data_IF_243044905133
#
_entry.id   IF_243044905133
#
_cell.length_a   1.000
_cell.length_b   1.000
_cell.length_c   1.000
_cell.angle_alpha   90.00
_cell.angle_beta   90.00
_cell.angle_gamma   90.00
#
_symmetry.space_group_name_H-M   'P 1'
#
loop_
_entity.id
_entity.type
_entity.pdbx_description
1 polymer ?
#
# COMPACT_ATOMS: atom_id res chain seq x y z
N UNK A 1 -28.44 -8.68 31.95
CA UNK A 1 -27.43 -10.06 31.71
C UNK A 1 -27.56 -10.70 30.90
N UNK A 2 -28.83 -11.92 31.25
CA UNK A 2 -29.18 -13.67 30.77
C UNK A 2 -29.34 -12.99 29.29
N UNK A 3 -30.30 -12.18 28.50
CA UNK A 3 -30.69 -11.65 27.83
C UNK A 3 -28.98 -11.38 26.40
N UNK A 4 -28.22 -10.65 27.00
CA UNK A 4 -27.14 -9.80 26.42
C UNK A 4 -25.46 -11.33 26.23
N UNK A 5 -25.84 -11.92 27.52
CA UNK A 5 -24.98 -13.64 27.54
C UNK A 5 -25.38 -14.70 26.11
N UNK A 6 -26.95 -14.42 26.22
CA UNK A 6 -27.31 -15.21 25.51
C UNK A 6 -27.33 -15.01 23.31
N UNK A 7 -27.57 -13.61 23.61
CA UNK A 7 -27.08 -12.85 22.40
C UNK A 7 -25.62 -12.76 21.77
N UNK A 8 -24.30 -12.91 23.02
CA UNK A 8 -23.27 -12.94 22.68
C UNK A 8 -23.12 -14.86 22.32
N UNK A 9 -23.89 -15.51 23.09
CA UNK A 9 -23.44 -16.85 22.49
C UNK A 9 -24.23 -17.37 20.87
N UNK A 10 -24.83 -16.18 20.73
CA UNK A 10 -25.62 -16.72 19.17
C UNK A 10 -24.92 -16.48 18.30
N UNK A 11 -23.68 -15.17 18.57
CA UNK A 11 -23.21 -15.04 17.55
C UNK A 11 -21.81 -15.55 17.55
N UNK A 12 -21.28 -16.79 18.22
CA UNK A 12 -20.57 -17.60 17.92
C UNK A 12 -20.72 -19.23 17.75
N UNK A 13 -21.82 -19.18 18.51
CA UNK A 13 -22.08 -20.77 17.91
C UNK A 13 -23.41 -21.15 17.11
N UNK A 14 -23.16 -22.14 16.39
CA UNK A 14 -23.73 -21.97 15.16
C UNK A 14 -25.28 -22.68 15.96
N UNK A 15 -25.31 -23.49 16.67
CA UNK A 15 -26.43 -24.06 17.12
C UNK A 15 -27.50 -22.50 17.35
N UNK A 16 -27.09 -21.78 17.75
CA UNK A 16 -27.94 -20.37 18.46
C UNK A 16 -27.89 -19.56 18.16
N UNK A 17 -27.63 -19.40 16.67
CA UNK A 17 -27.31 -18.38 15.63
C UNK A 17 -28.47 -19.20 14.97
N UNK A 18 -28.93 -20.26 14.59
CA UNK A 18 -30.55 -21.06 13.84
C UNK A 18 -31.72 -19.96 14.29
N UNK A 19 -31.72 -19.02 15.85
CA UNK A 19 -32.60 -19.05 16.17
C UNK A 19 -32.78 -17.36 15.39
N UNK A 20 -32.23 -17.28 14.62
CA UNK A 20 -31.96 -15.64 13.70
C UNK A 20 -32.25 -15.95 11.86
N UNK A 21 -32.16 -17.77 11.74
CA UNK A 21 -33.26 -18.15 10.13
C UNK A 21 -33.81 -16.95 9.80
N UNK A 22 -34.89 -16.98 10.29
CA UNK A 22 -36.26 -16.37 10.23
C UNK A 22 -36.29 -14.82 10.02
N UNK A 23 -34.39 -14.57 10.27
CA UNK A 23 -34.74 -12.75 10.44
C UNK A 23 -34.80 -11.87 8.56
N UNK A 24 -35.86 -11.30 8.80
CA UNK A 24 -35.77 -9.93 7.48
C UNK A 24 -34.92 -9.83 6.93
N UNK A 25 -34.26 -9.72 5.68
CA UNK A 25 -33.56 -9.60 4.48
C UNK A 25 -32.93 -8.09 4.99
N UNK A 26 -33.59 -7.37 5.20
CA UNK A 26 -33.56 -5.71 5.40
C UNK A 26 -32.63 -5.80 6.99
N UNK A 27 -32.47 -6.57 7.96
CA UNK A 27 -32.11 -6.40 8.91
C UNK A 27 -30.39 -7.26 8.95
N UNK A 28 -30.21 -8.57 8.16
CA UNK A 28 -29.46 -8.61 7.39
C UNK A 28 -28.20 -7.75 6.49
N UNK A 29 -29.49 -6.44 5.90
CA UNK A 29 -28.29 -5.79 4.83
C UNK A 29 -27.92 -4.70 6.12
N UNK A 30 -28.73 -4.67 6.89
CA UNK A 30 -28.24 -3.74 8.23
C UNK A 30 -26.93 -3.83 9.16
N UNK A 31 -26.64 -5.00 9.28
CA UNK A 31 -25.85 -5.86 9.91
C UNK A 31 -24.07 -6.04 8.92
N UNK A 32 -24.46 -6.14 7.55
CA UNK A 32 -23.86 -6.18 6.84
C UNK A 32 -22.83 -4.40 6.47
N UNK A 33 -23.55 -3.73 6.45
CA UNK A 33 -23.27 -1.89 6.68
C UNK A 33 -22.84 -2.29 8.41
N UNK A 34 -22.66 -2.25 8.74
CA UNK A 34 -22.21 -2.00 10.38
C UNK A 34 -21.14 -2.73 10.48
N UNK A 35 -21.17 -4.05 9.62
CA UNK A 35 -20.07 -5.12 9.90
C UNK A 35 -18.68 -4.33 9.26
N UNK A 36 -19.12 -3.47 7.67
CA UNK A 36 -18.22 -2.55 7.46
C UNK A 36 -18.08 -1.44 7.51
N UNK A 37 -18.67 -1.27 8.21
CA UNK A 37 -18.01 0.54 9.28
C UNK A 37 -17.10 0.06 10.47
N UNK A 38 -17.59 -1.05 10.86
CA UNK A 38 -16.53 -1.65 11.75
C UNK A 38 -15.16 -1.86 11.05
N UNK A 39 -14.63 -2.72 10.22
CA UNK A 39 -13.85 -2.47 9.57
C UNK A 39 -13.06 -1.24 9.25
N UNK A 40 -14.06 -0.36 8.71
CA UNK A 40 -13.48 1.05 8.47
C UNK A 40 -12.93 2.40 9.10
N UNK A 41 -13.35 1.68 10.55
CA UNK A 41 -12.96 2.67 11.65
C UNK A 41 -11.43 2.09 12.03
N UNK A 42 -11.19 0.48 11.78
CA UNK A 42 -10.19 0.43 12.18
C UNK A 42 -9.23 0.86 11.15
N UNK A 43 -9.56 0.53 10.10
CA UNK A 43 -8.82 1.02 8.82
C UNK A 43 -8.02 2.48 8.94
N UNK A 44 -8.95 3.31 8.60
CA UNK A 44 -8.92 4.72 8.74
C UNK A 44 -7.56 5.53 9.68
N UNK A 45 -8.03 4.80 11.31
CA UNK A 45 -7.11 4.93 12.12
C UNK A 45 -5.76 3.87 12.27
N UNK A 46 -5.37 3.39 11.52
CA UNK A 46 -3.87 2.50 10.94
C UNK A 46 -3.63 3.16 9.92
N UNK A 47 -4.37 2.80 9.15
CA UNK A 47 -3.20 3.43 7.22
C UNK A 47 -2.42 4.37 7.37
N UNK A 48 -2.58 5.35 8.44
CA UNK A 48 -1.37 6.19 8.14
C UNK A 48 -0.43 5.61 8.89
N UNK A 49 -0.45 5.09 9.64
CA UNK A 49 0.73 4.50 10.24
C UNK A 49 1.49 3.32 10.00
N UNK A 50 0.50 2.92 8.95
CA UNK A 50 1.41 1.44 8.28
C UNK A 50 1.83 1.68 6.72
N UNK A 51 0.98 3.55 6.04
CA UNK A 51 2.02 4.28 5.07
C UNK A 51 3.45 5.01 5.74
N UNK A 52 3.48 5.46 7.08
CA UNK A 52 4.35 6.67 7.43
C UNK A 52 5.88 4.97 7.07
N UNK A 53 5.27 3.91 7.96
CA UNK A 53 6.52 2.72 7.91
C UNK A 53 6.93 1.99 6.75
N UNK A 54 6.09 2.39 5.75
CA UNK A 54 6.48 1.70 4.03
C UNK A 54 7.38 3.38 3.71
N UNK A 55 7.79 4.45 4.15
CA UNK A 55 8.36 5.88 3.70
C UNK A 55 9.43 5.54 4.72
N UNK A 56 10.04 4.94 3.76
CA UNK A 56 11.61 5.02 4.49
C UNK A 56 12.00 6.53 5.12
N UNK A 57 12.85 6.38 5.74
CA UNK A 57 13.12 8.21 6.55
C UNK A 57 13.91 7.84 7.50
N UNK A 58 14.78 8.97 8.04
CA UNK A 58 15.70 8.52 9.39
C UNK A 58 15.44 8.80 10.45
N UNK A 59 15.54 8.46 11.32
CA UNK A 59 15.06 8.47 13.30
C UNK A 59 16.04 9.38 13.76
N UNK A 60 15.27 10.89 13.41
CA UNK A 60 15.99 11.72 14.46
C UNK A 60 15.96 11.33 16.02
N UNK A 61 15.15 10.84 16.57
CA UNK A 61 15.06 10.76 18.01
C UNK A 61 16.22 10.21 18.17
N UNK A 62 16.64 8.76 17.27
CA UNK A 62 17.57 8.28 18.20
C UNK A 62 18.90 8.55 17.79
N UNK A 63 18.94 9.36 17.04
CA UNK A 63 20.39 10.17 15.94
C UNK A 63 20.39 11.38 16.56
N UNK A 64 21.17 12.06 17.02
CA UNK A 64 21.96 13.39 17.02
C UNK A 64 22.80 13.74 16.37
N UNK A 65 22.17 13.70 14.94
CA UNK A 65 22.80 14.55 13.75
C UNK A 65 22.59 15.53 13.93
N UNK A 66 24.58 16.77 13.41
CA UNK A 66 24.13 17.74 13.63
C UNK A 66 24.73 18.08 12.02
N UNK A 67 24.09 19.56 11.64
CA UNK A 67 24.57 20.06 10.54
C UNK A 67 25.71 20.46 10.09
N UNK A 68 26.29 19.85 8.81
CA UNK A 68 27.72 20.24 8.95
C UNK A 68 28.26 21.55 8.14
N UNK A 69 27.37 21.65 7.32
CA UNK A 69 26.99 23.05 5.85
C UNK A 69 26.22 23.60 6.58
N UNK A 70 25.98 24.71 6.87
CA UNK A 70 24.49 25.74 6.74
C UNK A 70 24.71 26.29 5.34
N UNK A 71 23.39 25.68 3.99
CA UNK A 71 22.93 26.32 3.21
C UNK A 71 21.83 26.88 2.97
N UNK A 72 21.52 27.93 2.53
CA UNK A 72 20.61 29.07 2.31
C UNK A 72 19.72 28.41 1.49
N UNK A 73 18.19 28.29 1.46
CA UNK A 73 17.66 27.50 0.78
C UNK A 73 16.55 28.42 0.53
N UNK A 74 16.45 28.57 -0.95
CA UNK A 74 15.38 29.83 -1.52
C UNK A 74 14.49 29.52 -1.03
N UNK A 75 13.31 30.83 -0.76
CA UNK A 75 11.71 31.13 -0.17
C UNK A 75 11.15 30.05 -1.67
N UNK A 76 10.39 29.29 -0.94
CA UNK A 76 9.14 29.05 -2.18
C UNK A 76 7.78 28.40 -1.47
N UNK A 77 6.92 28.07 -2.08
CA UNK A 77 5.53 28.20 -2.09
C UNK A 77 4.78 27.21 -3.07
N UNK A 78 3.97 26.48 -2.68
CA UNK A 78 3.13 25.66 -3.68
C UNK A 78 1.59 26.67 -3.69
N UNK A 79 1.83 27.17 -5.20
CA UNK A 79 0.81 28.40 -5.11
C UNK A 79 -0.24 27.90 -6.20
N UNK A 80 -1.60 28.27 -6.15
CA UNK A 80 -2.53 27.61 -7.08
C UNK A 80 -2.74 28.28 -8.44
N UNK A 81 -3.11 27.71 -9.41
CA UNK A 81 -3.23 28.26 -10.60
C UNK A 81 -4.34 28.41 -10.77
N UNK A 82 -4.63 29.76 -11.89
CA UNK A 82 -5.98 30.28 -12.15
C UNK A 82 -7.03 29.61 -12.89
N UNK A 83 -6.07 28.31 -13.48
CA UNK A 83 -6.92 27.27 -14.70
C UNK A 83 -7.16 25.93 -13.33
N UNK A 84 -6.90 26.21 -12.67
CA UNK A 84 -7.17 25.12 -11.55
C UNK A 84 -5.87 23.81 -11.15
N UNK A 85 -5.80 23.39 -9.96
CA UNK A 85 -4.27 22.75 -9.59
C UNK A 85 -3.20 23.70 -9.28
N UNK A 86 -2.23 22.79 -8.56
CA UNK A 86 -0.99 23.67 -7.37
C UNK A 86 0.15 23.32 -8.49
N UNK A 87 0.99 24.33 -7.86
CA UNK A 87 2.65 24.75 -8.53
C UNK A 87 3.34 25.23 -7.74
N UNK A 88 4.52 24.85 -7.73
CA UNK A 88 5.54 25.12 -7.23
C UNK A 88 6.34 26.82 -7.78
N UNK A 89 6.26 27.64 -6.97
CA UNK A 89 6.86 28.96 -7.32
C UNK A 89 7.69 29.28 -6.00
N UNK A 90 9.09 29.66 -6.60
CA UNK A 90 10.13 29.94 -6.01
C UNK A 90 10.53 32.10 -6.04
N UNK A 91 10.11 31.57 -4.69
CA UNK A 91 10.27 33.28 -4.24
C UNK A 91 12.25 33.94 -4.81
N UNK A 92 12.72 33.58 -5.96
CA UNK A 92 14.41 34.34 -5.86
C UNK A 92 13.96 35.47 -6.60
N UNK A 93 14.29 37.03 -5.93
CA UNK A 93 14.59 38.08 -6.61
C UNK A 93 16.14 38.13 -6.85
N UNK A 94 16.39 37.23 -8.78
CA UNK A 94 17.13 38.06 -9.25
C UNK A 94 16.85 39.51 -9.38
N UNK A 95 17.86 40.40 -9.95
CA UNK A 95 17.70 42.14 -9.59
C UNK A 95 17.28 42.31 -10.61
N UNK A 96 16.45 41.95 -11.76
CA UNK A 96 15.69 42.26 -12.61
C UNK A 96 14.14 41.55 -12.87
N UNK A 97 13.38 41.83 -11.96
CA UNK A 97 11.66 41.15 -11.73
C UNK A 97 11.67 40.05 -12.85
N UNK A 98 11.83 39.20 -11.87
CA UNK A 98 10.89 37.44 -12.40
C UNK A 98 11.37 36.71 -13.62
N UNK A 99 13.11 36.07 -13.11
CA UNK A 99 13.90 35.79 -13.85
C UNK A 99 12.85 34.29 -14.45
N UNK A 100 13.24 33.91 -15.31
CA UNK A 100 12.54 32.04 -16.42
C UNK A 100 12.81 30.99 -15.13
N UNK A 101 12.24 30.85 -15.13
CA UNK A 101 11.75 29.33 -14.07
C UNK A 101 12.87 28.77 -12.97
N UNK A 102 12.62 28.56 -12.16
CA UNK A 102 14.22 28.55 -10.97
C UNK A 102 14.46 27.12 -10.75
N UNK A 103 16.02 27.07 -11.06
CA UNK A 103 16.51 25.74 -11.04
C UNK A 103 17.39 25.68 -9.93
N UNK A 104 17.84 25.14 -9.27
CA UNK A 104 19.09 24.94 -8.30
C UNK A 104 19.29 23.69 -7.64
N UNK A 105 20.57 23.18 -7.16
CA UNK A 105 20.53 22.20 -6.44
C UNK A 105 21.49 22.12 -4.77
N UNK A 106 20.75 21.98 -3.91
CA UNK A 106 21.54 22.43 -2.65
C UNK A 106 21.94 20.72 -2.07
N UNK A 107 22.52 20.88 -1.39
CA UNK A 107 23.59 19.68 -0.69
C UNK A 107 23.72 19.85 0.85
N UNK A 108 22.94 19.22 2.03
CA UNK A 108 23.34 19.41 3.60
C UNK A 108 23.90 17.94 3.83
N UNK A 109 24.95 18.20 4.61
CA UNK A 109 25.77 16.96 5.68
C UNK A 109 25.00 17.45 6.37
N UNK A 110 24.52 15.95 7.17
CA UNK A 110 24.50 16.14 8.81
C UNK A 110 25.85 14.77 9.19
N UNK A 111 26.17 15.16 10.66
CA UNK A 111 27.06 14.09 11.21
C UNK A 111 26.65 13.67 12.36
N UNK A 112 26.20 12.70 13.21
CA UNK A 112 26.30 12.35 14.21
C UNK A 112 27.27 11.85 15.14
N UNK A 113 27.04 11.86 16.63
CA UNK A 113 28.20 11.59 17.67
C UNK A 113 29.10 10.45 16.90
N UNK A 114 28.80 9.80 16.63
CA UNK A 114 29.52 8.40 15.66
C UNK A 114 30.10 8.54 14.79
N UNK A 115 30.14 9.58 13.76
CA UNK A 115 30.24 10.08 12.76
C UNK A 115 29.88 9.47 11.80
N UNK A 116 28.14 8.92 11.67
CA UNK A 116 27.57 8.37 10.88
C UNK A 116 27.21 9.77 10.06
N UNK A 117 26.74 9.77 8.88
CA UNK A 117 26.24 10.67 7.74
C UNK A 117 25.31 10.23 7.42
N UNK A 118 24.92 11.65 7.03
CA UNK A 118 23.29 11.82 6.48
C UNK A 118 23.80 12.94 5.25
N UNK A 119 23.54 12.66 3.95
CA UNK A 119 23.66 13.51 3.03
C UNK A 119 22.30 13.88 2.79
N UNK A 120 21.72 15.21 2.32
CA UNK A 120 20.57 15.76 1.96
C UNK A 120 21.31 16.18 0.64
N UNK A 121 20.23 15.63 -0.81
CA UNK A 121 20.36 16.79 -1.71
C UNK A 121 18.66 17.43 -1.84
N UNK A 122 18.72 18.26 -1.99
CA UNK A 122 17.32 18.98 -2.30
C UNK A 122 17.78 19.51 -3.74
N UNK A 123 16.92 19.34 -5.20
CA UNK A 123 16.51 19.92 -5.85
C UNK A 123 15.55 20.99 -6.63
N UNK A 124 15.62 21.61 -7.37
CA UNK A 124 14.32 22.60 -7.79
C UNK A 124 14.84 22.70 -8.73
N UNK A 125 13.63 22.27 -9.50
CA UNK A 125 13.22 22.59 -11.38
C UNK A 125 11.46 22.67 -11.55
N UNK A 126 11.48 23.90 -11.45
CA UNK A 126 10.41 24.84 -11.34
C UNK A 126 9.84 24.86 -12.64
N UNK A 127 10.47 24.63 -13.79
CA UNK A 127 9.98 24.31 -15.30
C UNK A 127 9.65 22.91 -15.64
N UNK A 128 10.17 21.71 -14.74
CA UNK A 128 9.77 20.47 -14.29
C UNK A 128 8.45 19.93 -14.57
N UNK A 129 7.73 19.77 -15.56
CA UNK A 129 6.37 19.16 -15.76
C UNK A 129 6.33 17.53 -16.58
N UNK A 130 6.81 16.43 -15.30
CA UNK A 130 6.73 15.18 -16.36
C UNK A 130 6.01 14.33 -16.79
N UNK A 131 4.25 15.08 -16.18
CA UNK A 131 3.60 14.95 -17.05
C UNK A 131 2.49 15.96 -17.88
N UNK A 132 3.21 17.03 -18.58
CA UNK A 132 3.18 17.99 -18.97
C UNK A 132 2.42 16.99 -20.59
N UNK A 133 2.43 18.03 -21.27
CA UNK A 133 1.98 17.92 -23.10
C UNK A 133 3.00 17.17 -23.58
N UNK A 134 4.60 17.36 -23.00
CA UNK A 134 5.84 17.43 -23.47
C UNK A 134 6.37 16.64 -22.16
N UNK A 135 6.42 15.17 -22.44
CA UNK A 135 7.02 14.37 -21.55
C UNK A 135 8.75 14.20 -21.95
N UNK A 136 8.82 15.19 -22.75
CA UNK A 136 11.06 14.97 -22.89
C UNK A 136 11.75 15.86 -21.93
N UNK A 137 10.97 16.53 -21.36
CA UNK A 137 11.52 17.42 -19.83
C UNK A 137 11.53 16.81 -18.64
N UNK A 138 12.50 15.11 -18.68
CA UNK A 138 13.48 15.19 -17.06
C UNK A 138 13.66 16.09 -16.88
N UNK A 139 14.34 15.36 -15.39
CA UNK A 139 15.20 16.88 -14.38
C UNK A 139 16.36 16.81 -15.25
N UNK A 140 17.02 18.29 -15.80
CA UNK A 140 17.98 18.17 -16.55
C UNK A 140 18.95 17.68 -16.10
N UNK A 141 19.57 16.62 -17.00
CA UNK A 141 20.60 15.86 -16.30
C UNK A 141 21.67 16.47 -15.88
N UNK A 142 22.05 17.63 -16.87
CA UNK A 142 23.29 18.73 -16.66
C UNK A 142 22.72 19.72 -15.16
N UNK A 143 22.20 19.62 -14.99
CA UNK A 143 21.52 20.05 -13.22
C UNK A 143 21.53 19.23 -12.56
N UNK A 144 21.11 17.94 -12.38
CA UNK A 144 21.07 16.74 -11.56
C UNK A 144 21.36 15.42 -12.14
N UNK A 145 22.01 14.46 -12.15
CA UNK A 145 22.33 13.50 -12.77
C UNK A 145 21.10 12.42 -11.46
N UNK A 146 20.52 12.31 -11.65
CA UNK A 146 19.61 10.95 -10.60
C UNK A 146 20.31 9.92 -11.05
N UNK A 147 20.22 9.39 -12.50
CA UNK A 147 20.66 8.07 -13.01
C UNK A 147 21.88 7.86 -11.84
N UNK A 148 22.88 8.47 -12.11
CA UNK A 148 24.55 8.09 -11.41
C UNK A 148 23.99 8.34 -9.92
N UNK A 149 23.52 9.52 -8.96
CA UNK A 149 22.77 9.24 -8.12
C UNK A 149 22.24 8.24 -7.44
N UNK A 150 21.17 7.40 -7.93
CA UNK A 150 21.10 5.89 -7.74
C UNK A 150 21.90 5.13 -8.20
N UNK A 151 22.79 4.69 -9.15
CA UNK A 151 23.55 4.24 -9.43
C UNK A 151 24.92 4.86 -8.12
N UNK A 152 25.03 5.63 -7.70
CA UNK A 152 26.91 6.19 -7.01
C UNK A 152 27.31 5.04 -6.15
N UNK A 153 28.18 4.68 -5.70
CA UNK A 153 29.48 3.92 -5.21
C UNK A 153 28.78 4.44 -3.52
N UNK A 154 28.03 3.40 -2.66
CA UNK A 154 28.01 4.07 -1.35
C UNK A 154 29.04 3.70 -0.66
N UNK A 155 29.13 5.25 -0.13
CA UNK A 155 30.27 5.37 1.45
C UNK A 155 29.47 4.45 2.47
N UNK A 156 30.71 4.46 3.28
CA UNK A 156 30.48 3.62 4.47
C UNK A 156 29.34 4.45 5.63
N UNK A 157 28.56 4.41 6.19
CA UNK A 157 27.93 4.76 7.19
C UNK A 157 27.34 5.77 7.09
N UNK A 158 26.67 6.15 5.69
CA UNK A 158 26.42 7.09 4.99
C UNK A 158 24.98 6.78 4.65
N UNK A 159 24.02 7.44 4.70
CA UNK A 159 22.28 7.52 4.66
C UNK A 159 22.37 8.66 3.41
N UNK A 160 21.82 8.33 2.37
CA UNK A 160 20.93 9.34 1.30
C UNK A 160 19.85 9.54 1.59
N UNK A 161 19.58 11.10 1.18
CA UNK A 161 18.24 11.55 0.84
C UNK A 161 18.22 12.25 -0.10
N UNK A 162 17.00 12.44 -1.36
CA UNK A 162 16.79 13.12 -2.13
C UNK A 162 15.28 13.87 -1.56
N UNK A 163 15.21 15.12 -2.65
CA UNK A 163 13.84 15.85 -2.53
C UNK A 163 14.14 16.73 -3.70
N UNK A 164 13.14 15.87 -4.99
CA UNK A 164 13.00 16.61 -6.36
C UNK A 164 11.65 17.98 -5.92
N UNK A 165 12.01 18.78 -6.17
CA UNK A 165 10.30 19.85 -6.19
C UNK A 165 10.47 20.02 -7.97
N UNK A 166 9.25 19.84 -8.27
CA UNK A 166 9.13 20.17 -9.88
C UNK A 166 8.03 20.86 -10.09
N UNK A 167 7.36 21.25 -11.16
CA UNK A 167 6.11 21.55 -11.19
C UNK A 167 5.18 21.89 -10.79
N UNK A 168 4.45 20.41 -10.63
CA UNK A 168 3.36 20.16 -10.23
C UNK A 168 3.12 18.96 -8.98
N UNK A 169 4.67 18.47 -8.62
CA UNK A 169 4.60 17.46 -7.44
C UNK A 169 6.20 17.59 -6.78
N UNK A 170 6.76 16.74 -5.53
CA UNK A 170 7.96 16.76 -5.25
C UNK A 170 8.21 15.18 -4.72
N UNK A 171 9.27 14.62 -5.42
CA UNK A 171 9.74 13.74 -5.32
C UNK A 171 10.77 13.40 -4.08
N UNK A 172 10.46 12.01 -3.51
CA UNK A 172 11.48 11.63 -1.91
C UNK A 172 12.02 10.06 -2.22
N UNK A 173 13.23 10.06 -2.38
CA UNK A 173 14.56 9.03 -2.50
C UNK A 173 14.81 8.43 -1.57
N UNK A 174 14.41 8.00 -0.55
CA UNK A 174 15.14 7.21 0.59
C UNK A 174 16.48 6.61 -0.10
N UNK A 175 17.75 6.40 0.49
CA UNK A 175 18.70 6.34 0.73
C UNK A 175 19.00 5.08 -0.70
N UNK A 176 19.13 5.94 -1.62
CA UNK A 176 19.35 5.22 -2.66
C UNK A 176 18.34 4.39 -4.18
N UNK A 177 17.02 4.65 -3.02
CA UNK A 177 16.34 3.85 -2.96
C UNK A 177 16.37 1.85 -2.77
N UNK A 178 17.72 1.88 -2.36
CA UNK A 178 17.77 0.42 -1.60
C UNK A 178 16.97 0.50 0.05
N UNK A 179 17.21 -0.98 0.06
CA UNK A 179 17.20 -1.25 1.90
C UNK A 179 17.99 -2.55 2.03
N UNK A 180 18.02 -2.69 3.49
CA UNK A 180 18.83 -4.17 3.92
C UNK A 180 18.19 -5.20 3.68
N UNK A 181 18.51 -6.21 2.94
CA UNK A 181 17.80 -7.81 2.76
C UNK A 181 17.79 -8.40 4.42
N UNK A 182 17.35 -9.65 4.95
CA UNK A 182 17.44 -10.22 6.16
C UNK A 182 18.77 -10.60 6.81
N UNK A 183 19.99 -10.53 5.36
CA UNK A 183 21.43 -10.83 5.89
C UNK A 183 22.22 -9.34 5.54
N UNK A 184 21.49 -8.28 5.83
CA UNK A 184 22.02 -7.17 6.15
C UNK A 184 22.50 -6.45 4.84
N UNK A 185 22.48 -6.96 4.12
CA UNK A 185 23.13 -6.81 2.51
C UNK A 185 22.08 -5.59 1.71
N UNK A 186 22.85 -4.52 1.40
CA UNK A 186 22.19 -3.71 0.40
C UNK A 186 21.35 -4.54 -0.99
N UNK A 187 20.18 -4.22 -1.05
CA UNK A 187 19.41 -4.63 -2.22
C UNK A 187 18.60 -3.47 -2.72
N UNK A 188 18.05 -3.49 -4.09
CA UNK A 188 16.98 -2.41 -4.39
C UNK A 188 15.49 -2.89 -3.68
N UNK A 189 15.14 -1.87 -3.27
CA UNK A 189 14.05 -1.79 -2.50
C UNK A 189 12.84 -1.64 -3.84
N UNK A 190 11.86 -3.14 -3.61
CA UNK A 190 10.87 -3.42 -4.60
C UNK A 190 10.12 -2.22 -4.66
N UNK A 191 9.66 -1.52 -3.36
CA UNK A 191 8.62 -0.22 -3.76
C UNK A 191 9.15 1.08 -4.00
N UNK A 192 10.21 1.41 -4.28
CA UNK A 192 11.18 2.62 -4.94
C UNK A 192 12.04 2.45 -6.21
N UNK A 193 12.52 1.31 -6.38
CA UNK A 193 13.80 1.18 -7.31
C UNK A 193 13.31 -0.03 -8.65
N UNK A 194 12.96 -1.22 -7.74
CA UNK A 194 12.40 -2.29 -8.84
C UNK A 194 11.47 -1.84 -10.43
N UNK A 195 10.74 -0.46 -10.46
CA UNK A 195 10.41 -0.75 -11.27
C UNK A 195 11.06 0.54 -12.42
N UNK A 196 12.07 0.94 -11.76
CA UNK A 196 12.89 2.63 -12.37
C UNK A 196 13.81 1.62 -13.41
N UNK A 197 14.31 -0.05 -13.80
CA UNK A 197 15.41 -0.10 -14.27
C UNK A 197 14.39 -0.73 -15.63
N UNK A 198 15.22 -0.94 -16.91
CA UNK A 198 14.93 -1.16 -18.16
C UNK A 198 14.16 -2.93 -17.96
N UNK A 199 13.70 -3.58 -18.26
CA UNK A 199 12.82 -4.68 -18.14
C UNK A 199 12.74 -5.23 -19.78
N UNK A 200 12.74 -6.84 -20.46
CA UNK A 200 12.70 -7.32 -21.17
C UNK A 200 11.21 -7.97 -21.70
N UNK A 201 10.20 -8.10 -22.34
CA UNK A 201 9.12 -8.50 -22.52
C UNK A 201 8.70 -9.62 -21.55
N UNK A 202 9.63 -9.88 -21.12
CA UNK A 202 8.97 -11.18 -20.15
C UNK A 202 9.10 -10.82 -18.62
N UNK A 203 9.70 -9.52 -18.44
CA UNK A 203 9.91 -8.54 -16.63
C UNK A 203 10.92 -8.97 -16.35
N UNK A 204 12.23 -9.20 -17.15
CA UNK A 204 13.64 -9.70 -16.58
C UNK A 204 14.03 -8.23 -16.74
N UNK A 205 15.04 -8.14 -15.61
CA UNK A 205 15.92 -7.00 -16.12
C UNK A 205 17.22 -7.30 -17.31
N UNK A 206 17.31 -5.60 -17.82
CA UNK A 206 18.48 -5.67 -19.21
C UNK A 206 19.58 -5.56 -18.28
N UNK A 207 20.71 -5.97 -18.66
CA UNK A 207 21.66 -5.60 -18.68
C UNK A 207 22.20 -5.02 -19.74
N UNK A 208 23.81 -4.19 -19.75
CA UNK A 208 24.67 -3.69 -20.92
C UNK A 208 26.13 -3.66 -20.17
N UNK A 209 26.72 -3.63 -21.42
CA UNK A 209 27.96 -3.67 -21.23
C UNK A 209 28.65 -2.69 -22.46
N UNK A 210 29.67 -2.17 -22.41
CA UNK A 210 29.85 -1.08 -23.36
C UNK A 210 30.92 -1.92 -24.45
N UNK A 211 30.25 -1.42 -25.95
CA UNK A 211 30.66 -2.14 -26.80
C UNK A 211 31.92 -1.55 -27.43
N UNK A 212 32.23 -0.61 -27.29
CA UNK A 212 33.86 -0.15 -28.00
C UNK A 212 34.26 1.44 -26.88
N UNK A 213 35.58 1.40 -26.75
CA UNK A 213 36.32 2.65 -26.39
C UNK A 213 35.30 3.68 -26.05
N UNK A 214 35.16 3.99 -26.86
CA UNK A 214 34.10 5.40 -27.10
C UNK A 214 32.89 5.80 -26.15
N UNK A 215 32.42 4.64 -25.78
CA UNK A 215 31.51 4.40 -24.74
C UNK A 215 31.73 4.68 -22.96
N UNK A 216 33.35 4.66 -22.89
CA UNK A 216 33.44 4.78 -22.07
C UNK A 216 35.06 5.39 -21.78
N UNK A 217 35.64 5.80 -22.88
CA UNK A 217 36.39 6.36 -22.93
C UNK A 217 36.10 8.28 -24.07
N UNK A 218 36.62 9.18 -23.50
CA UNK A 218 36.45 10.66 -24.33
C UNK A 218 38.00 11.38 -24.66
N UNK A 219 37.95 12.38 -25.09
CA UNK A 219 38.88 13.41 -25.25
C UNK A 219 39.78 13.68 -24.20
N UNK A 220 38.89 13.63 -23.10
CA UNK A 220 39.38 14.09 -21.47
C UNK A 220 39.25 13.47 -20.62
N UNK A 221 38.86 11.93 -21.18
CA UNK A 221 39.14 10.88 -20.31
C UNK A 221 38.47 9.42 -19.99
N UNK A 222 37.71 8.72 -19.49
CA UNK A 222 36.99 7.97 -18.78
C UNK A 222 35.75 8.87 -18.98
N UNK A 223 34.51 8.19 -19.17
CA UNK A 223 33.39 9.22 -19.42
C UNK A 223 32.49 8.52 -18.18
N UNK A 224 32.65 9.70 -16.99
CA UNK A 224 32.16 8.97 -15.85
C UNK A 224 30.70 10.05 -15.16
N UNK A 225 30.14 10.15 -14.67
CA UNK A 225 28.78 10.38 -14.35
C UNK A 225 29.02 11.19 -12.93
N UNK A 226 28.26 12.34 -12.42
CA UNK A 226 28.49 13.10 -11.04
C UNK A 226 29.11 12.80 -10.14
N UNK A 227 28.49 11.39 -10.20
CA UNK A 227 29.09 10.93 -8.60
C UNK A 227 30.44 9.63 -9.06
N UNK A 228 31.26 10.01 -10.07
CA UNK A 228 32.69 9.16 -10.74
C UNK A 228 32.81 7.83 -11.26
N UNK A 229 31.30 7.26 -11.13
CA UNK A 229 31.12 6.24 -11.68
C UNK A 229 30.68 6.13 -13.68
N UNK A 230 31.34 4.97 -14.12
CA UNK A 230 31.20 5.25 -15.78
C UNK A 230 29.22 5.58 -16.12
N UNK A 231 29.49 6.60 -16.68
CA UNK A 231 27.89 6.60 -17.39
C UNK A 231 27.58 5.52 -18.48
N UNK A 232 27.01 4.35 -17.96
CA UNK A 232 26.13 3.38 -18.45
C UNK A 232 25.06 3.63 -19.25
N UNK A 233 24.82 4.97 -18.97
CA UNK A 233 23.36 5.31 -20.47
C UNK A 233 24.21 4.95 -21.58
N UNK A 234 25.37 5.48 -22.32
CA UNK A 234 26.29 4.94 -23.48
C UNK A 234 26.42 3.88 -23.91
N UNK A 235 26.06 2.87 -22.85
CA UNK A 235 26.68 1.31 -23.05
C UNK A 235 25.69 0.67 -24.39
N UNK A 236 25.89 0.03 -25.46
CA UNK A 236 25.27 -0.67 -26.18
C UNK A 236 24.65 -1.46 -26.38
N UNK A 237 25.62 -2.58 -25.95
CA UNK A 237 25.57 -3.76 -25.83
C UNK A 237 24.69 -4.59 -24.80
N UNK A 238 23.33 -5.10 -25.19
CA UNK A 238 22.36 -5.68 -23.91
C UNK A 238 22.98 -7.01 -23.81
N UNK A 239 23.27 -7.73 -22.64
CA UNK A 239 23.49 -8.88 -22.83
C UNK A 239 23.24 -9.43 -21.17
N UNK A 240 23.79 -10.53 -20.33
CA UNK A 240 23.00 -11.38 -19.12
C UNK A 240 23.80 -10.68 -17.80
N UNK A 241 23.17 -10.73 -16.91
CA UNK A 241 23.80 -10.22 -15.74
C UNK A 241 25.29 -10.54 -15.10
N UNK A 242 26.34 -11.47 -15.22
CA UNK A 242 27.28 -12.06 -14.79
C UNK A 242 28.07 -12.01 -16.13
N UNK A 243 27.70 -11.06 -17.23
CA UNK A 243 28.41 -10.75 -18.50
C UNK A 243 29.66 -10.15 -18.19
N UNK A 244 30.68 -10.03 -18.83
CA UNK A 244 31.51 -9.25 -18.17
C UNK A 244 32.64 -8.80 -19.70
N UNK A 245 33.40 -7.82 -20.17
CA UNK A 245 34.02 -7.56 -21.21
C UNK A 245 35.31 -6.79 -20.97
N UNK A 246 36.19 -6.78 -21.99
CA UNK A 246 37.77 -6.02 -21.39
C UNK A 246 37.66 -5.35 -23.07
N UNK A 247 37.84 -3.80 -22.55
CA UNK A 247 37.83 -2.57 -22.93
C UNK A 247 38.84 -1.82 -22.50
N UNK A 248 40.06 -1.69 -23.27
CA UNK A 248 41.36 -0.63 -23.35
C UNK A 248 42.40 -1.23 -22.45
N UNK A 249 42.28 -2.72 -22.12
CA UNK A 249 42.73 -3.82 -21.01
C UNK A 249 42.14 -3.20 -19.73
N UNK A 250 40.64 -2.62 -19.30
CA UNK A 250 40.14 -2.37 -18.52
C UNK A 250 38.96 -3.54 -18.25
N UNK A 251 38.10 -4.26 -17.49
CA UNK A 251 36.93 -5.13 -16.83
C UNK A 251 36.12 -4.10 -16.77
N UNK A 252 35.21 -4.72 -17.79
CA UNK A 252 33.35 -4.24 -17.31
C UNK A 252 32.71 -5.21 -17.20
N UNK A 253 32.06 -4.89 -16.10
CA UNK A 253 30.97 -5.83 -15.82
C UNK A 253 29.35 -5.24 -15.97
N UNK A 254 28.59 -6.48 -16.29
CA UNK A 254 27.38 -6.19 -16.85
C UNK A 254 26.88 -5.72 -15.87
N UNK A 255 26.14 -4.06 -16.05
CA UNK A 255 25.19 -2.95 -15.55
C UNK A 255 23.79 -2.88 -15.80
N UNK A 256 22.61 -2.71 -14.91
CA UNK A 256 21.17 -2.58 -15.26
C UNK A 256 21.36 -1.02 -15.62
N UNK A 257 20.40 -1.04 -16.05
CA UNK A 257 19.94 0.68 -16.82
C UNK A 257 18.72 1.34 -16.00
N UNK A 258 19.02 2.34 -15.55
CA UNK A 258 17.93 3.37 -15.25
C UNK A 258 16.93 3.66 -16.42
N UNK A 259 15.63 3.42 -16.71
CA UNK A 259 14.86 4.17 -17.84
C UNK A 259 14.98 5.46 -18.17
N UNK A 260 15.18 6.09 -19.17
CA UNK A 260 15.31 7.38 -19.37
C UNK A 260 14.13 7.98 -19.15
N UNK A 261 12.97 7.69 -19.06
CA UNK A 261 11.80 8.15 -18.37
C UNK A 261 11.61 8.24 -17.17
N UNK A 262 12.23 9.42 -16.25
CA UNK A 262 12.28 10.03 -15.60
C UNK A 262 11.01 9.29 -14.13
N UNK A 263 10.00 9.71 -14.74
CA UNK A 263 8.65 9.36 -14.31
C UNK A 263 8.45 7.71 -13.97
N UNK A 264 8.90 7.03 -14.00
CA UNK A 264 9.09 5.41 -13.94
C UNK A 264 10.73 5.45 -12.44
N UNK A 265 11.24 5.93 -12.63
CA UNK A 265 12.93 6.66 -11.90
C UNK A 265 12.42 6.39 -11.00
N UNK A 266 11.39 7.02 -10.42
CA UNK A 266 11.34 7.98 -9.60
C UNK A 266 9.35 7.90 -9.03
N UNK A 267 8.86 6.70 -9.64
CA UNK A 267 7.29 7.34 -9.84
C UNK A 267 6.91 7.02 -8.40
N UNK A 268 7.17 5.44 -7.73
CA UNK A 268 6.75 5.55 -6.21
C UNK A 268 6.76 6.48 -5.44
N UNK A 269 7.82 7.00 -5.54
CA UNK A 269 8.05 8.86 -4.71
C UNK A 269 7.71 9.85 -4.72
N UNK A 270 6.98 10.22 -5.68
CA UNK A 270 5.93 10.92 -6.33
C UNK A 270 4.78 11.21 -5.41
N UNK A 271 5.17 12.43 -4.79
CA UNK A 271 4.12 13.48 -4.15
C UNK A 271 3.57 14.13 -4.63
N UNK A 272 2.18 14.52 -5.45
CA UNK A 272 1.46 15.45 -6.59
C UNK A 272 1.05 16.54 -5.56
N UNK A 273 1.34 18.25 -6.04
CA UNK A 273 0.45 18.63 -4.77
C UNK A 273 -0.83 18.91 -4.60
N UNK A 274 -1.67 18.28 -5.21
CA UNK A 274 -2.78 18.48 -5.28
C UNK A 274 -3.45 17.32 -4.18
N UNK A 275 -2.52 16.16 -4.10
CA UNK A 275 -2.92 15.06 -3.14
C UNK A 275 -2.43 15.39 -1.69
N UNK A 276 -1.57 16.52 -1.37
CA UNK A 276 -1.03 16.92 -0.15
C UNK A 276 -1.66 17.87 0.51
N UNK A 277 -1.15 18.33 1.86
CA UNK A 277 -1.89 19.13 2.53
C UNK A 277 -0.63 20.38 1.92
N UNK A 278 -1.26 21.57 1.11
CA UNK A 278 -0.11 22.24 1.20
C UNK A 278 -0.16 23.50 2.17
N UNK A 279 -1.04 23.27 2.98
CA UNK A 279 -0.86 24.57 3.52
C UNK A 279 -0.37 24.80 5.08
N UNK A 280 -0.07 23.24 5.15
CA UNK A 280 1.76 22.75 5.86
C UNK A 280 2.75 23.17 4.95
N UNK A 281 2.89 23.15 3.93
CA UNK A 281 4.28 23.21 3.60
C UNK A 281 4.29 25.39 3.18
N UNK A 282 3.01 25.99 3.35
CA UNK A 282 3.04 27.13 3.03
C UNK A 282 3.08 28.30 4.31
N UNK A 283 2.51 27.69 5.42
CA UNK A 283 2.45 28.00 6.58
C UNK A 283 3.72 28.63 6.95
N UNK A 284 3.65 29.80 7.84
CA UNK A 284 4.41 31.18 8.00
C UNK A 284 5.11 30.78 9.38
N UNK A 285 4.54 30.02 10.25
CA UNK A 285 4.97 29.60 11.44
C UNK A 285 4.92 28.17 11.36
N UNK A 286 5.99 27.20 11.60
CA UNK A 286 5.94 25.42 11.63
C UNK A 286 5.96 24.84 10.10
N UNK A 287 6.22 25.98 9.41
CA UNK A 287 6.16 25.25 7.91
C UNK A 287 7.29 24.01 7.55
N UNK A 288 6.80 23.26 7.18
CA UNK A 288 7.20 21.65 6.20
C UNK A 288 8.04 22.34 5.54
N UNK A 289 8.73 23.30 5.24
CA UNK A 289 9.40 24.25 4.08
C UNK A 289 10.84 24.39 4.13
N UNK A 290 11.61 24.07 3.31
CA UNK A 290 12.86 24.25 3.54
C UNK A 290 13.87 25.39 3.62
N UNK A 291 13.11 26.26 2.86
CA UNK A 291 13.28 27.57 2.70
C UNK A 291 12.77 28.99 3.73
N UNK A 292 12.30 27.97 4.74
CA UNK A 292 11.24 29.09 6.08
C UNK A 292 11.61 28.59 7.39
N UNK A 293 11.92 27.54 7.32
CA UNK A 293 11.95 26.82 8.53
C UNK A 293 13.76 26.63 8.82
N UNK A 294 14.38 26.87 9.93
CA UNK A 294 15.85 27.18 10.04
C UNK A 294 16.39 25.27 10.83
N UNK A 295 15.26 24.40 10.94
CA UNK A 295 15.22 23.90 11.94
C UNK A 295 14.80 22.00 10.54
N UNK A 296 16.14 21.86 9.53
CA UNK A 296 15.69 20.95 8.92
C UNK A 296 15.27 19.42 9.16
N UNK A 297 15.81 19.58 10.34
CA UNK A 297 15.46 17.70 11.24
C UNK A 297 14.05 17.72 11.66
N UNK A 298 13.35 19.12 11.75
CA UNK A 298 12.40 19.19 12.34
C UNK A 298 10.90 19.12 10.44
N UNK A 299 11.47 20.08 9.68
CA UNK A 299 11.27 20.00 8.17
C UNK A 299 11.19 18.36 7.54
N UNK A 300 12.05 17.42 7.80
CA UNK A 300 12.33 16.00 7.17
C UNK A 300 11.09 15.69 7.85
N UNK A 301 11.08 15.80 9.22
CA UNK A 301 10.18 15.14 10.00
C UNK A 301 8.93 14.86 9.49
N UNK A 302 8.34 16.20 9.57
CA UNK A 302 7.01 17.02 8.97
C UNK A 302 6.58 16.38 7.46
N UNK A 303 8.16 16.41 6.52
CA UNK A 303 7.88 16.04 5.20
C UNK A 303 7.28 14.32 5.17
N UNK A 304 7.85 13.27 6.05
CA UNK A 304 7.56 11.91 5.84
C UNK A 304 5.57 12.31 7.08
N UNK A 305 5.18 12.57 7.99
CA UNK A 305 4.38 12.79 8.04
C UNK A 305 3.31 13.52 7.38
N UNK A 306 3.38 13.82 6.24
CA UNK A 306 2.35 14.63 5.19
C UNK A 306 2.44 13.85 3.98
N UNK A 307 3.60 12.95 3.53
CA UNK A 307 3.31 12.22 2.79
C UNK A 307 3.03 10.66 3.25
N UNK A 308 2.86 10.45 4.35
CA UNK A 308 1.92 9.52 5.06
C UNK A 308 0.37 9.54 5.36
N UNK A 309 0.43 11.02 5.20
CA UNK A 309 -0.75 11.40 5.37
C UNK A 309 -1.79 11.23 3.93
N UNK A 310 -0.84 11.52 2.63
CA UNK A 310 -1.88 11.82 1.73
C UNK A 310 -1.76 10.57 0.67
N UNK A 311 -0.39 9.76 1.24
CA UNK A 311 -0.75 8.17 0.83
C UNK A 311 -1.88 7.40 1.56
N UNK A 312 -2.28 7.58 2.58
CA UNK A 312 -2.95 7.32 3.71
C UNK A 312 -4.58 7.40 3.05
N UNK A 313 -4.94 8.69 2.34
CA UNK A 313 -5.89 9.08 2.03
C UNK A 313 -6.32 8.37 0.55
N UNK A 314 -5.53 8.48 -0.12
CA UNK A 314 -5.68 7.23 -1.73
C UNK A 314 -5.86 5.81 -0.86
N UNK A 315 -5.20 5.20 -0.25
CA UNK A 315 -5.30 3.81 0.33
C UNK A 315 -6.55 4.14 0.88
N UNK A 316 -7.22 4.84 1.90
CA UNK A 316 -8.36 4.88 2.77
C UNK A 316 -9.27 4.71 1.71
N UNK A 317 -9.58 5.52 0.52
CA UNK A 317 -10.41 5.41 -0.45
C UNK A 317 -10.33 4.21 -0.80
N UNK A 318 -9.32 3.31 -1.91
CA UNK A 318 -9.37 2.30 -2.16
C UNK A 318 -10.12 0.71 -1.50
N UNK A 319 -9.42 1.19 0.14
CA UNK A 319 -9.85 0.18 0.93
C UNK A 319 -11.55 0.24 1.00
N UNK A 320 -11.51 1.72 1.52
CA UNK A 320 -13.68 1.35 1.48
C UNK A 320 -14.46 0.83 0.23
N UNK A 321 -13.74 1.23 -0.89
CA UNK A 321 -14.27 0.16 -2.23
C UNK A 321 -14.14 -1.25 -2.01
N UNK A 322 -13.24 -2.03 -1.50
CA UNK A 322 -12.97 -3.44 -1.32
C UNK A 322 -14.23 -3.70 -0.29
N UNK A 323 -13.71 -2.86 0.99
CA UNK A 323 -14.89 -3.62 2.18
C UNK A 323 -16.45 -3.09 1.70
N UNK A 324 -16.66 -2.32 0.91
CA UNK A 324 -18.30 -2.77 0.11
C UNK A 324 -18.34 -3.77 -0.26
N UNK A 325 -17.36 -4.00 -1.51
CA UNK A 325 -17.69 -5.22 -2.31
C UNK A 325 -17.38 -6.73 -0.72
N UNK A 326 -16.39 -6.65 -0.21
CA UNK A 326 -16.27 -7.83 0.12
C UNK A 326 -17.51 -8.47 1.41
N UNK A 327 -18.40 -6.96 1.89
CA UNK A 327 -19.21 -7.19 2.87
C UNK A 327 -20.66 -6.91 2.21
N UNK A 328 -20.89 -6.44 1.09
CA UNK A 328 -22.50 -6.34 0.57
C UNK A 328 -22.14 -7.43 -0.29
N UNK A 329 -21.59 -7.68 -1.32
CA UNK A 329 -21.68 -8.21 -3.18
C UNK A 329 -21.16 -9.75 -2.63
N UNK A 330 -19.53 -10.24 -2.19
CA UNK A 330 -19.10 -11.49 -1.91
C UNK A 330 -20.27 -12.35 -1.33
N UNK A 331 -21.15 -11.40 0.00
CA UNK A 331 -21.86 -12.64 0.64
C UNK A 331 -22.93 -13.24 -0.16
N UNK A 332 -23.39 -12.31 -1.39
CA UNK A 332 -24.75 -13.01 -2.31
C UNK A 332 -24.18 -13.61 -2.73
N UNK A 333 -23.57 -13.90 -3.43
CA UNK A 333 -22.85 -14.65 -4.23
C UNK A 333 -22.37 -16.13 -3.76
N UNK A 334 -21.29 -16.21 -2.23
CA UNK A 334 -21.69 -17.42 -1.52
C UNK A 334 -22.59 -17.93 -0.81
N UNK A 335 -23.84 -17.09 -0.32
CA UNK A 335 -24.61 -17.47 0.13
C UNK A 335 -25.56 -17.67 -1.06
N UNK A 336 -25.16 -17.49 -2.30
CA UNK A 336 -26.07 -18.10 -3.50
C UNK A 336 -25.98 -19.43 -3.85
N UNK A 337 -24.48 -20.00 -3.85
CA UNK A 337 -23.55 -21.05 -4.76
C UNK A 337 -24.12 -21.99 -2.70
N UNK A 338 -23.83 -21.60 -1.40
CA UNK A 338 -24.14 -22.64 -0.84
C UNK A 338 -25.99 -23.08 -0.80
N UNK A 339 -26.74 -22.13 -0.64
CA UNK A 339 -27.39 -22.33 -0.95
C UNK A 339 -28.43 -23.53 -1.89
N UNK A 340 -27.91 -22.96 -3.67
CA UNK A 340 -28.13 -24.51 -4.69
C UNK A 340 -27.32 -25.38 -4.05
N UNK A 341 -26.53 -25.67 -3.62
CA UNK A 341 -25.76 -26.73 -3.18
C UNK A 341 -26.80 -27.19 -1.36
N UNK A 342 -27.32 -26.92 -1.16
CA UNK A 342 -27.93 -27.39 0.02
C UNK A 342 -29.63 -27.20 0.38
N UNK A 343 -30.11 -26.88 -1.37
CA UNK A 343 -31.92 -26.93 -0.94
C UNK A 343 -32.23 -28.40 -0.47
N UNK A 344 -32.13 -29.58 -0.09
CA UNK A 344 -32.54 -30.32 0.85
C UNK A 344 -32.06 -30.37 1.99
N UNK A 345 -31.73 -29.67 2.46
CA UNK A 345 -31.29 -29.59 4.18
C UNK A 345 -32.25 -28.70 4.94
N UNK A 346 -31.87 -28.99 6.22
CA UNK A 346 -33.00 -28.25 7.31
C UNK A 346 -33.18 -26.96 7.01
N UNK A 347 -32.17 -25.69 6.35
CA UNK A 347 -32.37 -24.52 5.51
C UNK A 347 -32.76 -24.28 4.52
N UNK A 348 -33.79 -24.34 3.97
CA UNK A 348 -34.04 -24.93 2.34
C UNK A 348 -34.29 -23.25 1.73
N UNK A 349 -34.59 -22.21 1.94
CA UNK A 349 -34.77 -20.61 1.36
C UNK A 349 -33.59 -19.91 1.14
N UNK A 350 -33.37 -19.26 0.70
CA UNK A 350 -32.18 -18.63 0.23
C UNK A 350 -31.97 -16.80 1.61
N UNK A 351 -32.98 -16.60 1.83
CA UNK A 351 -32.78 -15.63 3.18
C UNK A 351 -32.78 -16.39 4.70
N UNK A 352 -32.55 -17.69 4.63
CA UNK A 352 -32.54 -18.17 5.78
C UNK A 352 -30.67 -18.23 5.84
N UNK A 353 -30.26 -18.85 4.88
CA UNK A 353 -28.58 -19.17 4.16
C UNK A 353 -28.08 -17.32 4.82
N UNK A 354 -28.87 -16.34 3.87
CA UNK A 354 -28.23 -14.64 3.89
C UNK A 354 -28.64 -14.35 5.54
N UNK A 355 -29.55 -15.01 6.52
CA UNK A 355 -29.59 -14.29 7.82
C UNK A 355 -28.03 -14.57 8.28
N UNK A 356 -27.95 -16.36 8.29
CA UNK A 356 -27.20 -16.53 8.79
C UNK A 356 -25.47 -16.38 9.05
N UNK A 357 -25.60 -15.85 7.23
CA UNK A 357 -24.46 -15.21 6.71
C UNK A 357 -24.17 -13.78 7.87
N UNK A 358 -24.61 -12.88 7.25
CA UNK A 358 -25.23 -11.52 8.03
C UNK A 358 -24.27 -11.95 10.07
N UNK A 359 -25.46 -13.27 10.08
CA UNK A 359 -24.35 -13.16 11.72
C UNK A 359 -22.96 -14.04 12.00
N UNK A 360 -22.76 -14.36 10.66
CA UNK A 360 -21.04 -14.75 10.50
C UNK A 360 -20.11 -13.87 10.48
N UNK A 361 -20.77 -12.98 9.77
CA UNK A 361 -19.82 -11.29 9.62
C UNK A 361 -20.02 -10.42 10.72
N UNK A 362 -20.44 -10.42 11.81
CA UNK A 362 -20.58 -9.54 12.91
C UNK A 362 -19.39 -10.74 13.67
N UNK A 363 -18.95 -11.93 13.68
CA UNK A 363 -18.11 -12.10 14.61
C UNK A 363 -16.66 -11.95 13.74
N UNK A 364 -16.52 -12.66 12.58
CA UNK A 364 -15.28 -11.65 11.92
C UNK A 364 -15.10 -10.31 11.21
N UNK A 365 -16.17 -9.55 11.26
CA UNK A 365 -15.41 -8.00 11.50
C UNK A 365 -15.41 -7.82 12.99
N UNK A 366 -15.46 -8.24 13.78
CA UNK A 366 -15.18 -8.24 15.23
C UNK A 366 -13.60 -8.18 15.21
N UNK A 367 -13.38 -9.23 14.69
CA UNK A 367 -12.16 -10.14 14.83
C UNK A 367 -11.47 -9.08 13.59
N UNK A 368 -12.00 -8.95 13.11
CA UNK A 368 -11.33 -8.07 11.61
C UNK A 368 -10.58 -6.30 12.58
N UNK A 369 -11.74 -5.83 13.55
CA UNK A 369 -11.55 -4.78 13.47
C UNK A 369 -10.06 -4.94 14.80
N UNK A 370 -10.06 -5.67 15.40
CA UNK A 370 -8.93 -5.59 16.58
C UNK A 370 -8.04 -5.79 15.45
N UNK A 371 -7.95 -6.79 15.42
CA UNK A 371 -6.82 -7.30 13.88
C UNK A 371 -6.50 -6.36 12.97
N UNK A 372 -7.10 -5.30 12.29
CA UNK A 372 -6.83 -4.11 11.74
C UNK A 372 -6.14 -2.85 12.36
N UNK A 373 -5.91 -2.80 13.64
CA UNK A 373 -5.00 -2.15 14.40
C UNK A 373 -3.10 -3.06 14.68
N UNK A 374 -3.41 -3.70 14.17
CA UNK A 374 -1.68 -5.08 13.92
C UNK A 374 -1.44 -5.30 12.78
N UNK A 375 -1.98 -5.52 11.82
CA UNK A 375 -2.07 -5.79 10.26
C UNK A 375 -1.89 -4.64 9.16
N UNK A 376 -1.60 -4.97 8.41
CA UNK A 376 -1.74 -3.99 6.91
C UNK A 376 -2.90 -4.72 6.44
N UNK A 377 -3.75 -3.84 5.92
CA UNK A 377 -4.90 -3.72 5.26
C UNK A 377 -5.27 -5.34 4.06
N UNK A 378 -3.89 -5.08 3.50
CA UNK A 378 -4.05 -5.73 2.14
C UNK A 378 -4.07 -7.30 2.61
N UNK A 379 -3.06 -7.29 3.44
CA UNK A 379 -2.98 -8.71 4.22
C UNK A 379 -3.97 -9.10 4.84
N UNK A 380 -4.95 -8.29 5.73
CA UNK A 380 -5.98 -8.15 6.63
C UNK A 380 -6.89 -8.69 5.70
N UNK A 381 -7.47 -8.33 4.76
CA UNK A 381 -8.72 -8.39 4.07
C UNK A 381 -8.73 -9.91 3.62
N UNK A 382 -7.22 -10.82 3.00
CA UNK A 382 -7.09 -11.55 2.28
C UNK A 382 -7.37 -12.38 3.70
N UNK A 383 -6.97 -12.35 4.57
CA UNK A 383 -6.83 -13.25 6.32
C UNK A 383 -8.54 -13.50 5.84
N UNK A 384 -9.31 -12.24 6.25
CA UNK A 384 -10.21 -12.16 7.14
C UNK A 384 -11.38 -12.97 5.74
N UNK A 385 -11.09 -12.57 4.74
CA UNK A 385 -12.30 -13.34 3.19
C UNK A 385 -12.42 -14.96 3.35
N UNK A 386 -10.91 -15.19 3.72
CA UNK A 386 -11.09 -17.36 4.04
C UNK A 386 -11.15 -17.12 5.34
N UNK A 387 -11.03 -16.51 6.30
CA UNK A 387 -11.86 -16.85 7.41
C UNK A 387 -13.74 -17.18 7.10
N UNK A 388 -13.51 -16.01 6.90
CA UNK A 388 -15.32 -15.63 6.75
C UNK A 388 -15.70 -16.67 6.36
N UNK A 389 -15.27 -16.98 5.08
CA UNK A 389 -15.69 -18.48 4.11
C UNK A 389 -15.79 -19.62 4.69
N UNK A 390 -14.69 -19.99 5.46
CA UNK A 390 -14.31 -21.14 6.24
C UNK A 390 -15.58 -21.27 7.27
N UNK A 391 -15.80 -20.12 7.96
CA UNK A 391 -16.58 -19.87 9.22
C UNK A 391 -17.69 -19.92 8.68
N UNK A 392 -18.63 -19.37 7.80
CA UNK A 392 -19.65 -19.57 7.23
C UNK A 392 -20.43 -20.42 6.74
N UNK A 393 -19.25 -21.58 6.19
CA UNK A 393 -19.46 -23.20 5.62
C UNK A 393 -19.60 -23.96 6.57
N UNK A 394 -18.46 -23.69 7.92
CA UNK A 394 -18.86 -24.30 8.78
C UNK A 394 -20.18 -24.38 9.91
N UNK A 395 -20.38 -23.54 9.46
CA UNK A 395 -21.61 -23.05 10.83
C UNK A 395 -22.68 -23.18 9.76
N UNK A 396 -22.99 -23.06 8.74
CA UNK A 396 -24.16 -23.73 7.94
C UNK A 396 -24.29 -25.10 7.43
N UNK A 397 -23.03 -25.68 7.36
CA UNK A 397 -23.08 -27.37 7.34
C UNK A 397 -23.77 -27.66 8.98
N UNK A 398 -22.68 -27.17 9.95
CA UNK A 398 -23.53 -27.30 11.32
C UNK A 398 -24.58 -27.49 11.96
N UNK A 399 -25.52 -26.30 11.09
CA UNK A 399 -27.12 -25.99 11.55
C UNK A 399 -27.15 -27.01 10.85
N UNK A 400 -27.16 -27.42 9.39
CA UNK A 400 -27.82 -27.89 8.16
C UNK A 400 -27.79 -29.75 8.92
N UNK A 401 -26.89 -30.36 9.48
CA UNK A 401 -26.56 -31.54 10.12
C UNK A 401 -26.94 -31.63 11.69
N UNK A 402 -26.99 -30.79 12.39
CA UNK A 402 -27.67 -30.97 13.85
C UNK A 402 -29.07 -32.31 13.69
N UNK A 403 -28.66 -32.79 14.64
CA UNK A 403 -29.76 -33.98 14.56
C UNK A 403 -30.98 -33.52 15.74
N UNK A 404 -30.61 -32.39 16.05
CA UNK A 404 -31.96 -31.52 17.01
C UNK A 404 -32.85 -30.39 16.49
N UNK A 405 -31.92 -30.39 15.07
CA UNK A 405 -33.16 -29.66 14.22
C UNK A 405 -33.51 -30.82 13.36
N UNK A 406 -33.19 -32.00 12.77
CA UNK A 406 -33.53 -32.50 11.89
C UNK A 406 -34.88 -33.34 12.62
N UNK A 407 -34.73 -33.80 14.08
CA UNK A 407 -35.41 -34.27 14.90
C UNK A 407 -35.92 -33.84 15.99
N UNK A 408 -36.62 -32.40 16.04
CA UNK A 408 -37.04 -32.30 16.97
C UNK A 408 -37.73 -33.02 18.02
N UNK A 409 -37.40 -33.23 19.62
CA UNK A 409 -38.06 -34.41 20.46
C UNK A 409 -38.45 -33.62 21.08
N UNK A 410 -39.85 -34.33 20.86
CA UNK A 410 -41.57 -33.59 21.01
C UNK A 410 -41.62 -32.73 22.26
N UNK A 411 -40.52 -32.85 23.46
CA UNK A 411 -40.05 -31.98 24.47
C UNK A 411 -40.39 -30.17 24.51
N UNK A 412 -40.44 -29.32 23.38
CA UNK A 412 -40.63 -28.14 23.33
C UNK A 412 -41.96 -27.82 22.63
N UNK A 413 -42.79 -28.93 22.35
CA UNK A 413 -44.56 -28.76 22.01
C UNK A 413 -45.19 -28.75 23.24
N UNK A 414 -45.06 -27.88 24.03
CA UNK A 414 -45.54 -27.47 24.91
C UNK A 414 -46.01 -25.87 25.92
N UNK A 415 -45.66 -25.07 24.57
CA UNK A 415 -45.68 -23.67 24.75
C UNK A 415 -47.27 -22.92 23.69
N UNK A 416 -47.27 -23.84 22.50
CA UNK A 416 -48.19 -22.90 21.64
C UNK A 416 -49.51 -23.73 21.47
N UNK A 417 -50.20 -23.68 22.61
CA UNK A 417 -51.42 -25.03 22.39
C UNK A 417 -52.67 -23.29 22.29
N UNK A 418 -52.50 -22.43 20.81
CA UNK A 418 -53.62 -22.48 20.74
C UNK A 418 -54.31 -21.67 19.00
N UNK A 419 -52.92 -22.94 18.33
CA UNK A 419 -53.70 -22.40 16.63
C UNK A 419 -53.47 -24.00 15.98
N UNK A 420 -54.91 -24.65 15.97
CA UNK A 420 -55.72 -25.68 15.48
C UNK A 420 -55.92 -25.41 14.32
N UNK A 421 -54.88 -24.98 13.35
CA UNK A 421 -55.32 -25.25 11.86
C UNK A 421 -54.24 -24.72 10.73
N UNK A 422 -53.04 -25.28 10.93
CA UNK A 422 -51.71 -25.19 9.90
C UNK A 422 -51.99 -26.47 9.26
N UNK A 423 -52.03 -27.18 8.28
CA UNK A 423 -51.83 -27.88 7.46
C UNK A 423 -50.30 -29.01 7.61
N UNK A 424 -50.53 -29.75 8.28
CA UNK A 424 -48.64 -30.11 8.67
C UNK A 424 -48.00 -30.77 7.22
N UNK A 425 -46.90 -30.14 7.23
CA UNK A 425 -45.90 -30.11 5.87
C UNK A 425 -45.35 -30.80 6.37
N UNK A 426 -45.17 -32.08 5.60
CA UNK A 426 -44.27 -33.34 5.84
C UNK A 426 -42.95 -33.13 5.71
N UNK A 427 -42.07 -33.01 6.35
CA UNK A 427 -40.81 -32.54 6.31
C UNK A 427 -40.05 -33.92 6.07
N UNK A 428 -39.57 -34.47 4.45
CA UNK A 428 -39.14 -35.53 4.43
C UNK A 428 -38.06 -35.59 5.68
N UNK A 429 -38.86 -37.04 5.81
CA UNK A 429 -37.47 -37.40 6.85
C UNK A 429 -36.02 -38.00 6.42
N UNK A 430 -35.20 -37.83 6.55
CA UNK A 430 -33.55 -38.10 6.02
C UNK A 430 -33.48 -38.97 7.05
N UNK A 431 -33.54 -40.41 6.55
CA UNK A 431 -32.93 -41.38 7.47
C UNK A 431 -31.90 -41.88 7.30
N UNK A 432 -30.70 -41.93 8.10
CA UNK A 432 -29.77 -42.44 7.50
C UNK A 432 -29.16 -43.18 8.13
N UNK A 433 -29.32 -44.73 7.01
CA UNK A 433 -29.04 -46.14 7.23
C UNK A 433 -27.58 -45.87 7.17
N UNK A 434 -26.74 -46.49 8.43
CA UNK A 434 -25.57 -46.83 8.52
C UNK A 434 -25.49 -48.71 7.38
N UNK A 435 -25.01 -48.26 6.63
CA UNK A 435 -24.39 -49.55 6.08
C UNK A 435 -22.85 -49.99 6.08
N UNK A 436 -23.15 -51.34 6.62
CA UNK A 436 -21.85 -52.13 7.04
C UNK A 436 -21.18 -52.59 6.04
N UNK A 437 -20.30 -51.51 5.23
CA UNK A 437 -18.79 -51.81 4.89
C UNK A 437 -18.48 -50.33 4.70
N UNK A 438 -17.40 -50.31 4.87
CA UNK A 438 -16.58 -48.87 4.60
C UNK A 438 -16.57 -48.19 3.74
N UNK A 439 -16.37 -46.66 4.86
CA UNK A 439 -16.66 -45.53 4.45
C UNK A 439 -17.52 -44.33 3.65
N UNK A 440 -18.46 -45.03 3.07
CA UNK A 440 -19.31 -43.59 2.81
C UNK A 440 -21.17 -43.69 3.73
N UNK A 441 -21.41 -42.82 3.49
CA UNK A 441 -23.00 -42.52 4.49
C UNK A 441 -23.73 -41.99 2.85
N UNK A 442 -24.79 -42.70 2.25
CA UNK A 442 -25.58 -42.45 1.54
C UNK A 442 -26.74 -41.48 1.85
N UNK A 443 -27.43 -40.78 0.95
CA UNK A 443 -27.96 -39.90 1.48
C UNK A 443 -29.51 -40.17 0.68
N UNK A 444 -30.59 -40.96 1.05
CA UNK A 444 -32.38 -40.75 0.84
C UNK A 444 -33.43 -40.08 0.94
#
# INVERSE_FOLDING_TARGET
MKKVKEFLLSIILPRKMYRHHSMKVIYSVFVFILSAFLLLFSINLSTKRFMKDMIGSVNFEENDYKVVNEIQLPKYRIAKSNSGGYYLDVEEVGEDGKADNFKGVFEILFEDSKNNQLKLNIVFDESCDLFGDDPAKSVDKDLFDLKGYMTQTREDKTTYLLYIFTKKSFYYLYDLGQEKDSSGKWVDNANTRYGSYEMDNNGAYKYYLPTDVSEVMDENGPILNQYGNYDTSLWTTETTKDAKTIIDGKEFSAQRRIKDDMRYAIYNGEYVYGNIDIDKINAESDAVNFGKNNDIKYVLTNHVELMAEADANIQKSMYSFFVVIINIVFPLVWVFITWLLSRKFVMNKFKEYYAICSITYITTSILGFILGFFIKFDTLMFILLIIELIYYIFVTFRINTDPNLLNPKDEERKDDSNDNNKPEVEQPAITFKKIKSDDAYHVE
#
